data_IF_283285250257
#
_entry.id   IF_283285250257
#
_cell.length_a   1.000
_cell.length_b   1.000
_cell.length_c   1.000
_cell.angle_alpha   90.00
_cell.angle_beta   90.00
_cell.angle_gamma   90.00
#
_symmetry.space_group_name_H-M   'P 1'
#
loop_
_entity.id
_entity.type
_entity.pdbx_description
1 polymer ?
#
# COMPACT_ATOMS: atom_id res chain seq x y z
N UNK A 1 18.87 -25.00 1.56
CA UNK A 1 18.04 -24.86 0.80
C UNK A 1 16.73 -24.66 1.56
N UNK A 2 16.00 -23.46 0.99
CA UNK A 2 15.08 -22.80 1.74
C UNK A 2 13.62 -23.15 0.31
N UNK A 3 12.82 -23.90 1.47
CA UNK A 3 11.78 -25.12 0.83
C UNK A 3 11.18 -24.32 -0.03
N UNK A 4 10.81 -24.13 -1.28
CA UNK A 4 10.00 -23.28 -1.96
C UNK A 4 8.43 -22.63 -1.34
N UNK A 5 8.09 -23.96 -0.72
CA UNK A 5 6.31 -23.25 0.01
C UNK A 5 7.13 -22.30 1.03
N UNK A 6 8.27 -22.45 2.07
CA UNK A 6 8.20 -21.30 3.28
C UNK A 6 8.59 -19.87 2.78
N UNK A 7 9.06 -20.07 1.38
CA UNK A 7 9.43 -18.77 0.62
C UNK A 7 7.77 -18.13 0.13
N UNK A 8 6.96 -19.17 -0.36
CA UNK A 8 5.86 -18.57 -0.99
C UNK A 8 5.03 -17.91 0.56
N UNK A 9 5.09 -18.93 1.56
CA UNK A 9 4.38 -18.58 2.78
C UNK A 9 4.99 -17.32 3.23
N UNK A 10 6.17 -17.29 3.47
CA UNK A 10 6.76 -15.76 3.81
C UNK A 10 6.59 -14.17 2.92
N UNK A 11 6.16 -14.74 1.44
CA UNK A 11 5.72 -14.12 0.89
C UNK A 11 4.01 -13.89 0.95
N UNK A 12 3.19 -14.88 1.28
CA UNK A 12 1.96 -14.39 1.48
C UNK A 12 1.47 -13.75 2.59
N UNK A 13 2.60 -13.95 3.88
CA UNK A 13 2.49 -13.44 4.71
C UNK A 13 3.14 -12.24 4.63
N UNK A 14 3.58 -11.70 3.85
CA UNK A 14 4.36 -10.26 3.96
C UNK A 14 3.32 -9.24 2.81
N UNK A 15 2.46 -10.48 1.99
CA UNK A 15 1.67 -8.82 1.44
C UNK A 15 0.12 -9.19 2.33
N UNK A 16 -0.08 -9.73 3.13
CA UNK A 16 -1.43 -9.54 4.27
C UNK A 16 -0.70 -8.74 4.94
N UNK A 17 0.49 -8.93 5.58
CA UNK A 17 0.91 -7.20 6.53
C UNK A 17 1.09 -5.95 5.97
N UNK A 18 1.17 -5.73 4.73
CA UNK A 18 1.31 -4.42 3.77
C UNK A 18 -0.02 -4.20 4.19
N UNK A 19 -1.12 -5.29 3.49
CA UNK A 19 -2.73 -5.07 3.02
C UNK A 19 -3.02 -4.62 4.55
N UNK A 20 -2.79 -5.48 5.80
CA UNK A 20 -3.58 -4.75 7.20
C UNK A 20 -2.72 -3.63 7.76
N UNK A 21 -1.45 -3.62 7.54
CA UNK A 21 -1.08 -1.63 7.89
C UNK A 21 -1.81 -0.62 6.87
N UNK A 22 -1.79 -1.43 5.50
CA UNK A 22 -2.67 -0.07 4.78
C UNK A 22 -3.90 0.06 4.93
N UNK A 23 -4.92 -0.88 5.44
CA UNK A 23 -6.31 -0.80 5.69
C UNK A 23 -5.80 -0.17 7.11
N UNK A 24 -5.40 0.21 8.34
CA UNK A 24 -5.02 0.63 9.11
C UNK A 24 -4.96 1.92 9.06
N UNK A 25 -3.96 2.55 8.21
CA UNK A 25 -3.73 3.41 7.83
C UNK A 25 -4.95 4.64 7.20
N UNK A 26 -5.61 3.80 6.47
CA UNK A 26 -6.55 4.48 5.95
C UNK A 26 -7.91 5.16 6.45
N UNK A 27 -8.02 3.51 7.56
CA UNK A 27 -9.03 4.19 8.30
C UNK A 27 -8.65 5.13 9.30
N UNK A 28 -7.31 5.13 9.96
CA UNK A 28 -6.75 6.12 11.01
C UNK A 28 -6.57 7.68 10.08
N UNK A 29 -6.81 7.32 8.88
CA UNK A 29 -6.98 8.61 8.53
C UNK A 29 -8.16 9.23 7.46
N UNK A 30 -9.41 8.65 8.40
CA UNK A 30 -10.48 8.60 7.86
C UNK A 30 -10.53 8.60 6.36
N UNK A 31 -10.26 7.56 5.12
CA UNK A 31 -9.89 7.89 4.11
C UNK A 31 -10.96 6.49 4.24
N UNK A 32 -12.10 6.78 3.43
CA UNK A 32 -13.60 5.56 3.31
C UNK A 32 -12.91 4.15 2.22
N UNK A 33 -13.19 2.89 3.01
CA UNK A 33 -12.76 1.95 1.77
C UNK A 33 -12.71 1.73 0.18
N UNK A 34 -13.76 2.48 -0.26
CA UNK A 34 -13.71 2.68 -1.80
C UNK A 34 -12.41 3.33 -2.11
N UNK A 35 -12.22 4.99 -1.31
CA UNK A 35 -11.13 5.79 -2.14
C UNK A 35 -9.89 4.78 -1.60
N UNK A 36 -9.62 4.33 -0.84
CA UNK A 36 -8.60 3.40 0.00
C UNK A 36 -8.31 2.71 -1.22
N UNK A 37 -9.27 1.96 -1.76
CA UNK A 37 -9.26 0.89 -2.99
C UNK A 37 -8.64 1.66 -4.38
N UNK A 38 -9.14 3.12 -4.39
CA UNK A 38 -8.90 3.40 -5.82
C UNK A 38 -7.14 4.33 -5.92
N UNK A 39 -7.29 4.92 -4.55
CA UNK A 39 -5.54 4.94 -4.34
C UNK A 39 -4.52 3.70 -4.84
N UNK A 40 -5.19 2.51 -4.35
CA UNK A 40 -4.24 1.39 -4.43
C UNK A 40 -4.14 1.01 -6.13
N UNK A 41 -5.27 1.18 -6.94
CA UNK A 41 -5.74 1.03 -8.29
C UNK A 41 -4.76 2.06 -8.91
N UNK A 42 -4.59 3.34 -8.82
CA UNK A 42 -3.61 4.25 -9.24
C UNK A 42 -2.48 3.81 -8.59
N UNK A 43 -2.10 3.65 -7.86
CA UNK A 43 -0.80 3.30 -7.24
C UNK A 43 -0.36 1.96 -8.21
N UNK A 44 -1.19 1.14 -8.52
CA UNK A 44 -0.28 -0.20 -9.13
C UNK A 44 0.12 0.84 -10.90
N UNK A 45 -1.29 1.45 -10.83
CA UNK A 45 -1.18 2.29 -12.47
C UNK A 45 -0.28 2.83 -12.75
N UNK A 46 0.45 3.56 -11.64
CA UNK A 46 1.82 4.84 -11.74
C UNK A 46 3.17 3.60 -11.64
N UNK A 47 3.43 2.86 -11.12
CA UNK A 47 4.04 1.49 -10.92
C UNK A 47 4.33 0.98 -12.62
N UNK A 48 2.75 0.59 -12.71
CA UNK A 48 3.04 0.11 -14.25
C UNK A 48 3.77 1.13 -15.53
N UNK A 49 3.08 2.23 -15.53
CA UNK A 49 3.44 3.20 -16.20
C UNK A 49 5.05 3.60 -16.34
N UNK A 50 6.24 3.24 -14.96
CA UNK A 50 7.49 3.80 -15.08
C UNK A 50 7.42 5.23 -14.40
N UNK A 51 6.43 5.55 -13.59
CA UNK A 51 5.92 7.34 -13.27
C UNK A 51 6.50 7.60 -11.49
N UNK A 52 6.80 6.23 -11.22
CA UNK A 52 7.36 6.59 -10.20
C UNK A 52 8.69 5.37 -9.17
N UNK A 53 9.52 5.88 -8.57
CA UNK A 53 10.76 4.73 -7.87
C UNK A 53 10.01 4.01 -7.39
N UNK A 54 8.81 4.15 -6.45
CA UNK A 54 8.34 2.74 -5.26
C UNK A 54 7.79 1.80 -6.11
N UNK A 55 8.24 0.48 -5.72
CA UNK A 55 7.41 -0.59 -6.25
C UNK A 55 6.58 -1.59 -5.67
N UNK A 56 6.41 -0.83 -4.27
CA UNK A 56 4.98 -1.65 -3.38
C UNK A 56 3.77 -0.63 -3.71
N UNK A 57 2.79 -1.25 -4.62
CA UNK A 57 1.95 0.12 -4.15
C UNK A 57 0.97 0.04 -2.95
N UNK A 58 1.42 -0.53 -2.07
CA UNK A 58 0.93 -0.69 -0.42
C UNK A 58 1.05 0.63 0.32
N UNK A 59 3.15 0.65 -0.42
CA UNK A 59 3.72 1.61 0.32
C UNK A 59 3.55 2.41 -0.64
N UNK A 60 3.59 3.12 -1.36
CA UNK A 60 3.13 4.28 -2.35
C UNK A 60 2.07 4.56 -2.07
N UNK A 61 0.46 4.15 -1.98
CA UNK A 61 -0.97 4.36 -1.32
C UNK A 61 -0.59 5.28 0.00
N UNK A 62 0.25 4.57 0.65
CA UNK A 62 0.31 5.40 2.49
C UNK A 62 0.91 6.36 2.22
N UNK A 63 2.14 6.62 1.26
CA UNK A 63 2.98 7.75 1.16
C UNK A 63 1.62 9.16 0.70
N UNK A 64 0.88 9.23 0.13
CA UNK A 64 -0.24 9.93 -0.37
C UNK A 64 -1.12 10.07 0.64
N UNK A 65 -1.90 9.20 1.47
CA UNK A 65 -2.37 9.41 2.78
C UNK A 65 -1.85 9.99 3.80
N UNK A 66 -0.91 9.67 3.79
CA UNK A 66 -0.33 10.59 4.79
C UNK A 66 0.51 11.71 4.61
N UNK A 67 0.77 12.10 3.34
CA UNK A 67 1.15 13.49 2.76
C UNK A 67 -0.39 14.38 2.55
N UNK A 68 -1.76 13.77 2.65
CA UNK A 68 -2.75 14.41 2.76
C UNK A 68 -3.02 14.92 3.97
N UNK A 69 -3.04 13.79 5.23
CA UNK A 69 -2.55 14.08 6.22
C UNK A 69 -1.86 15.28 6.64
N UNK A 70 -0.48 15.30 6.50
CA UNK A 70 0.21 16.54 6.98
C UNK A 70 -0.11 17.72 6.50
N UNK A 71 -0.72 17.96 4.96
CA UNK A 71 -1.53 19.12 4.59
C UNK A 71 -2.68 19.47 4.85
N UNK A 72 -3.48 18.91 5.19
CA UNK A 72 -4.88 19.14 6.19
C UNK A 72 -4.60 19.53 7.46
N UNK A 73 -3.45 19.26 8.11
CA UNK A 73 -2.74 19.60 9.35
C UNK A 73 -1.92 21.43 9.41
N UNK A 74 -1.86 21.66 8.23
CA UNK A 74 -1.28 23.34 8.46
C UNK A 74 -2.02 23.89 7.97
#
# INVERSE_FOLDING_TARGET
MDYLPDLVAAQCQHAWESETAYERLAVQAGVGAEHASHLLRFAVQRIAEGTTSVMDPYALASEWISAGQNRAQH
#
